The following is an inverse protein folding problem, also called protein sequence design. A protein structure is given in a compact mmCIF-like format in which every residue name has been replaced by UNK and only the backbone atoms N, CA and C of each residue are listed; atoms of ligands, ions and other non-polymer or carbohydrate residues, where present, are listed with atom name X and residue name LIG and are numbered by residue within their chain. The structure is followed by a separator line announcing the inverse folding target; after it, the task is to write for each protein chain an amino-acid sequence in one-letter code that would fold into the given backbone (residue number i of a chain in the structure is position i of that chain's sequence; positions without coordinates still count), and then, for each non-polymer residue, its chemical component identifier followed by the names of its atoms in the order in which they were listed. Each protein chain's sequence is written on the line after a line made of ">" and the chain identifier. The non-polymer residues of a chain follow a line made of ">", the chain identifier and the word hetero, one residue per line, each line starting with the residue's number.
data_IF_920871801814
#
_entry.id   IF_920871801814
#
_cell.length_a   1.000
_cell.length_b   1.000
_cell.length_c   1.000
_cell.angle_alpha   90.00
_cell.angle_beta   90.00
_cell.angle_gamma   90.00
#
_symmetry.space_group_name_H-M   'P 1'
#
loop_
_entity.id
_entity.type
_entity.pdbx_description
1 polymer ?
#
# COMPACT_ATOMS: atom_id res chain seq x y z
N UNK A 1 0.75 20.32 -6.05
CA UNK A 1 1.30 18.94 -5.86
C UNK A 1 0.99 18.22 -4.87
N UNK A 2 1.42 18.65 -3.54
CA UNK A 2 1.25 17.94 -2.17
C UNK A 2 -0.31 17.53 -1.99
N UNK A 3 -1.50 18.15 -2.69
CA UNK A 3 -2.81 18.14 -2.71
C UNK A 3 -3.22 16.47 -3.10
N UNK A 4 -2.37 16.11 -4.81
CA UNK A 4 -2.47 15.05 -5.58
C UNK A 4 -2.03 13.95 -4.54
N UNK A 5 -0.90 14.18 -4.09
CA UNK A 5 -0.27 13.40 -3.38
C UNK A 5 -1.07 12.70 -1.99
N UNK A 6 -1.66 13.54 -1.32
CA UNK A 6 -2.13 13.04 -0.54
C UNK A 6 -3.67 12.69 -0.81
N UNK A 7 -4.37 12.41 -2.15
CA UNK A 7 -5.72 12.11 -2.58
C UNK A 7 -4.89 10.76 -3.10
N UNK A 8 -3.72 10.40 -3.70
CA UNK A 8 -3.41 9.40 -4.28
C UNK A 8 -3.18 8.34 -2.92
N UNK A 9 -2.46 9.07 -1.94
CA UNK A 9 -2.40 8.27 -0.78
C UNK A 9 -3.54 7.85 -0.11
N UNK A 10 -4.31 8.56 0.01
CA UNK A 10 -5.19 8.28 0.93
C UNK A 10 -6.30 7.16 -0.19
N UNK A 11 -6.24 7.23 -1.20
CA UNK A 11 -7.01 6.16 -2.71
C UNK A 11 -5.87 4.64 -2.43
N UNK A 12 -4.79 4.91 -2.24
CA UNK A 12 -4.26 3.80 -2.04
C UNK A 12 -4.21 3.07 -0.65
N UNK A 13 -4.15 3.78 0.48
CA UNK A 13 -4.63 3.22 1.96
C UNK A 13 -6.04 2.84 2.03
N UNK A 14 -7.17 3.55 1.48
CA UNK A 14 -8.44 3.02 1.84
C UNK A 14 -9.13 1.80 0.60
N UNK A 15 -8.02 1.50 -0.06
CA UNK A 15 -8.67 0.24 -0.98
C UNK A 15 -7.52 -0.90 -0.74
N UNK A 16 -6.27 -0.50 0.42
CA UNK A 16 -6.02 -1.25 1.46
C UNK A 16 -6.54 -1.90 2.51
N UNK A 17 -7.38 -0.92 3.19
CA UNK A 17 -8.06 -0.87 4.66
C UNK A 17 -9.00 -1.96 4.19
N UNK A 18 -9.99 -1.80 2.93
CA UNK A 18 -11.03 -2.53 3.04
C UNK A 18 -10.70 -3.79 2.57
N UNK A 19 -9.99 -3.76 1.78
CA UNK A 19 -9.85 -5.59 1.25
C UNK A 19 -8.62 -5.95 1.95
N UNK A 20 -7.45 -5.64 2.63
CA UNK A 20 -6.84 -6.66 3.26
C UNK A 20 -6.55 -6.18 4.59
N UNK A 21 -6.75 -4.91 5.86
CA UNK A 21 -6.61 -4.80 6.94
C UNK A 21 -6.86 -5.50 7.78
N UNK A 22 -8.01 -5.42 7.84
CA UNK A 22 -9.31 -6.31 9.17
C UNK A 22 -8.29 -8.06 9.12
N UNK A 23 -8.34 -8.57 7.63
CA UNK A 23 -7.78 -9.53 8.11
C UNK A 23 -6.28 -9.76 8.20
N UNK A 24 -5.28 -9.17 8.16
CA UNK A 24 -4.29 -9.10 8.55
C UNK A 24 -4.01 -8.69 9.89
N UNK A 25 -4.76 -8.17 10.32
CA UNK A 25 -5.34 -7.47 11.82
C UNK A 25 -5.11 -8.81 12.95
N UNK A 26 -7.02 -9.55 12.26
CA UNK A 26 -6.82 -11.07 12.82
C UNK A 26 -6.42 -11.85 12.84
N UNK A 27 -5.30 -12.27 12.35
CA UNK A 27 -3.79 -12.91 11.87
C UNK A 27 -3.56 -13.53 13.04
N UNK A 28 -2.94 -12.86 13.63
CA UNK A 28 -1.79 -12.57 15.05
C UNK A 28 -3.73 -13.90 16.03
N UNK A 29 -4.62 -12.81 16.49
CA UNK A 29 -5.51 -13.39 16.99
C UNK A 29 -5.79 -14.75 16.51
N UNK A 30 -6.38 -15.09 15.09
CA UNK A 30 -6.48 -16.59 14.81
C UNK A 30 -4.87 -17.55 14.87
N UNK A 31 -3.92 -16.90 14.97
CA UNK A 31 -2.81 -18.19 15.10
C UNK A 31 -2.96 -18.65 16.83
N UNK A 32 -3.29 -17.52 17.98
CA UNK A 32 -3.23 -17.08 19.27
C UNK A 32 -4.43 -18.33 19.55
N UNK A 33 -5.55 -18.64 18.87
CA UNK A 33 -6.68 -19.19 18.90
C UNK A 33 -6.65 -20.58 18.19
N UNK A 34 -5.49 -21.07 17.93
CA UNK A 34 -5.41 -22.37 16.56
C UNK A 34 -6.45 -22.49 15.37
N UNK A 35 -7.15 -21.23 15.28
CA UNK A 35 -7.72 -20.69 13.47
C UNK A 35 -7.00 -21.18 12.40
N UNK A 36 -5.79 -20.87 12.99
CA UNK A 36 -4.73 -20.89 11.62
C UNK A 36 -4.38 -22.60 10.95
N UNK A 37 -4.57 -23.37 11.87
CA UNK A 37 -4.69 -24.66 11.77
C UNK A 37 -5.82 -25.15 10.41
N UNK A 38 -6.99 -24.63 10.64
CA UNK A 38 -8.24 -24.48 9.72
C UNK A 38 -8.35 -24.08 8.76
N UNK A 39 -7.73 -23.13 8.64
CA UNK A 39 -7.21 -22.31 7.05
C UNK A 39 -6.03 -22.97 6.60
N UNK A 40 -4.98 -23.83 7.12
CA UNK A 40 -3.77 -24.49 6.43
C UNK A 40 -4.35 -25.82 6.13
N UNK A 41 -5.69 -26.24 6.33
CA UNK A 41 -5.81 -27.46 6.18
C UNK A 41 -6.62 -28.16 4.81
N UNK A 42 -6.90 -26.73 4.44
CA UNK A 42 -7.94 -26.44 3.32
C UNK A 42 -6.69 -26.28 1.81
N UNK A 43 -7.58 -27.05 0.90
CA UNK A 43 -6.47 -27.55 -0.62
C UNK A 43 -6.72 -25.72 -1.31
N UNK A 44 -6.28 -24.86 -0.98
CA UNK A 44 -5.79 -23.53 -1.40
C UNK A 44 -5.16 -22.87 -0.96
N UNK A 45 -4.76 -21.85 -2.19
CA UNK A 45 -3.22 -20.96 -1.48
C UNK A 45 -3.49 -20.31 0.06
N UNK A 46 -2.32 -20.76 1.16
CA UNK A 46 -2.95 -20.11 2.49
C UNK A 46 -2.91 -18.43 2.41
N UNK A 47 -1.98 -18.19 1.88
CA UNK A 47 -1.87 -16.04 1.75
C UNK A 47 -2.82 -15.86 1.27
N UNK A 48 -3.65 -16.12 -0.21
CA UNK A 48 -4.99 -15.80 -0.58
C UNK A 48 -6.01 -15.88 0.17
N UNK A 49 -6.19 -17.39 1.08
CA UNK A 49 -7.40 -17.66 2.29
C UNK A 49 -7.33 -16.43 2.94
N UNK A 50 -5.90 -16.04 3.83
CA UNK A 50 -5.88 -15.41 5.03
C UNK A 50 -6.56 -14.13 4.34
N UNK A 51 -5.78 -13.68 3.01
CA UNK A 51 -6.07 -12.27 2.78
C UNK A 51 -7.42 -11.50 2.42
N UNK A 52 -8.34 -12.77 2.25
CA UNK A 52 -9.42 -12.19 1.60
C UNK A 52 -10.59 -13.10 2.07
N UNK A 53 -10.56 -12.87 3.41
CA UNK A 53 -11.93 -13.85 4.14
C UNK A 53 -12.63 -12.65 4.71
N UNK A 54 -12.73 -11.76 4.70
CA UNK A 54 -13.73 -10.53 4.39
C UNK A 54 -13.30 -8.97 4.19
N UNK A 55 -14.45 -8.09 3.53
CA UNK A 55 -13.90 -7.47 2.92
C UNK A 55 -14.28 -5.98 4.45
N UNK A 56 -13.97 -5.10 4.50
CA UNK A 56 -13.89 -4.10 5.64
C UNK A 56 -15.40 -3.03 4.81
N UNK A 57 -16.30 -3.79 4.69
CA UNK A 57 -17.26 -2.73 3.76
C UNK A 57 -17.55 -1.02 4.92
N UNK A 58 -17.42 -1.34 6.09
CA UNK A 58 -17.90 0.00 6.95
C UNK A 58 -16.67 1.10 6.33
N UNK A 59 -16.03 0.94 6.09
CA UNK A 59 -14.09 1.34 5.22
C UNK A 59 -14.79 1.75 3.87
N UNK A 60 -15.78 1.50 3.00
CA UNK A 60 -16.28 2.22 1.39
C UNK A 60 -16.41 3.92 1.84
N UNK A 61 -16.76 4.47 2.97
CA UNK A 61 -16.69 5.95 3.30
C UNK A 61 -15.63 6.27 2.79
N UNK A 62 -14.61 5.67 3.37
CA UNK A 62 -13.18 6.70 3.15
C UNK A 62 -12.72 6.71 1.84
N UNK A 63 -12.84 5.53 0.81
CA UNK A 63 -12.66 5.11 -0.41
C UNK A 63 -13.41 6.13 -1.01
N UNK A 64 -14.35 6.72 -1.09
CA UNK A 64 -15.16 7.71 -1.46
C UNK A 64 -14.64 8.88 -1.24
N UNK A 65 -14.54 9.20 -0.29
CA UNK A 65 -13.53 10.31 0.19
C UNK A 65 -12.52 10.63 -0.45
N UNK A 66 -11.63 10.20 -0.31
CA UNK A 66 -10.31 9.91 -1.13
C UNK A 66 -10.23 10.10 -2.55
N UNK A 67 -11.70 9.52 -3.49
CA UNK A 67 -11.73 9.34 -4.61
C UNK A 67 -11.90 11.25 -5.07
N UNK A 68 -13.15 11.30 -4.19
CA UNK A 68 -13.27 12.77 -4.81
C UNK A 68 -12.21 13.64 -4.32
N UNK A 69 -11.58 13.37 -3.03
CA UNK A 69 -10.20 14.64 -2.77
C UNK A 69 -9.22 14.57 -4.09
N UNK A 70 -9.42 13.22 -4.43
CA UNK A 70 -8.25 13.07 -5.60
C UNK A 70 -8.95 13.74 -6.80
N UNK A 71 -10.35 13.93 -6.87
CA UNK A 71 -11.11 14.02 -8.31
C UNK A 71 -10.86 15.66 -8.30
N UNK A 72 -11.42 16.24 -7.09
CA UNK A 72 -11.11 17.91 -6.54
C UNK A 72 -9.30 18.18 -6.88
N UNK A 73 -8.45 17.69 -6.57
CA UNK A 73 -7.24 18.26 -6.70
C UNK A 73 -6.61 17.98 -8.04
N UNK A 74 -7.11 16.93 -8.85
CA UNK A 74 -6.90 16.98 -10.21
C UNK A 74 -7.35 18.08 -10.70
N UNK A 75 -8.89 18.37 -10.68
CA UNK A 75 -9.82 19.45 -11.49
C UNK A 75 -9.02 20.87 -10.96
N UNK A 76 -8.48 20.64 -9.25
CA UNK A 76 -7.91 21.93 -9.20
C UNK A 76 -6.12 22.58 -9.98
N UNK A 77 -5.54 21.71 -10.43
CA UNK A 77 -4.64 21.59 -11.34
C UNK A 77 -4.58 22.22 -12.56
N UNK A 78 -4.34 23.45 -12.56
CA UNK A 78 -3.96 23.85 -14.04
C UNK A 78 -2.46 22.87 -14.54
N UNK A 79 -2.97 22.78 -15.82
CA UNK A 79 -1.84 22.09 -17.03
C UNK A 79 -2.13 20.40 -16.93
N UNK A 80 -3.13 19.91 -16.04
CA UNK A 80 -3.28 18.30 -16.17
C UNK A 80 -3.68 18.11 -17.29
N UNK A 81 -3.00 16.46 -17.92
CA UNK A 81 -3.64 16.17 -19.08
C UNK A 81 -4.52 14.83 -18.71
N UNK A 82 -5.54 14.44 -19.52
CA UNK A 82 -6.15 13.52 -18.80
C UNK A 82 -5.28 12.07 -19.48
N UNK A 83 -5.12 11.69 -20.16
CA UNK A 83 -4.23 10.76 -20.63
C UNK A 83 -3.42 10.37 -19.48
N UNK A 84 -2.65 11.01 -18.62
CA UNK A 84 -2.04 10.79 -17.43
C UNK A 84 -2.79 10.03 -16.46
N UNK A 85 -4.25 9.88 -16.42
CA UNK A 85 -4.94 9.19 -15.77
C UNK A 85 -5.10 7.54 -16.11
N UNK A 86 -4.22 7.31 -17.29
CA UNK A 86 -4.40 6.08 -17.16
C UNK A 86 -2.64 5.62 -16.09
N UNK A 87 -1.82 6.19 -15.67
CA UNK A 87 -0.78 6.01 -15.21
C UNK A 87 -1.38 5.14 -13.81
N UNK A 88 -2.71 5.95 -13.19
CA UNK A 88 -3.40 5.61 -11.99
C UNK A 88 -3.72 4.24 -12.00
N UNK A 89 -4.26 3.81 -13.06
CA UNK A 89 -4.23 2.19 -13.55
C UNK A 89 -3.43 1.71 -13.01
N UNK A 90 -2.22 2.05 -13.62
CA UNK A 90 -1.03 0.59 -13.01
C UNK A 90 -0.38 0.78 -11.72
N UNK A 91 -0.18 2.42 -11.11
CA UNK A 91 0.33 2.51 -10.38
C UNK A 91 -0.65 2.45 -8.98
N UNK A 92 -1.82 2.53 -9.11
CA UNK A 92 -2.65 2.49 -7.29
C UNK A 92 -2.50 1.29 -7.20
N UNK A 93 -2.53 -0.04 -8.24
CA UNK A 93 -2.91 -1.78 -7.62
C UNK A 93 -1.16 -1.66 -7.03
N UNK A 94 -0.22 -1.55 -7.75
CA UNK A 94 1.01 -1.56 -7.72
C UNK A 94 1.29 -1.00 -6.07
N UNK A 95 0.87 -0.09 -6.07
CA UNK A 95 1.04 0.68 -4.32
C UNK A 95 0.34 -0.25 -3.33
N UNK A 96 -0.93 -0.65 -3.93
CA UNK A 96 -2.10 -1.19 -2.94
C UNK A 96 -1.05 -2.53 -2.75
N UNK A 97 -0.53 -3.34 -4.00
CA UNK A 97 0.21 -4.85 -3.72
C UNK A 97 1.37 -4.50 -2.65
N UNK A 98 2.28 -3.68 -3.09
CA UNK A 98 3.96 -3.24 -2.33
C UNK A 98 3.17 -3.18 -1.04
N UNK A 99 2.16 -2.17 -0.23
CA UNK A 99 1.29 -1.77 1.23
C UNK A 99 1.34 -3.07 1.69
N UNK A 100 0.37 -3.95 1.20
CA UNK A 100 -0.17 -5.38 1.43
C UNK A 100 0.93 -6.71 1.42
N UNK A 101 2.37 -6.50 1.35
CA UNK A 101 3.34 -7.28 0.85
C UNK A 101 3.76 -6.80 2.32
N UNK A 102 4.35 -5.66 2.18
CA UNK A 102 4.94 -4.91 3.77
C UNK A 102 4.44 -5.64 4.52
N UNK A 103 2.96 -5.20 5.09
CA UNK A 103 2.23 -5.60 6.38
C UNK A 103 1.56 -6.91 6.24
N UNK A 104 1.54 -7.61 5.01
CA UNK A 104 1.91 -9.57 5.22
C UNK A 104 3.15 -10.23 6.09
N UNK A 105 4.13 -9.10 5.61
CA UNK A 105 5.14 -9.81 5.80
C UNK A 105 5.58 -9.52 7.06
N UNK A 106 5.37 -8.41 7.52
CA UNK A 106 5.45 -7.69 9.25
C UNK A 106 3.99 -8.61 10.00
N UNK A 107 3.26 -8.68 9.49
CA UNK A 107 2.48 -9.68 10.24
C UNK A 107 2.54 -11.42 10.85
N UNK A 108 3.01 -11.71 9.26
CA UNK A 108 3.52 -12.81 9.10
C UNK A 108 4.69 -13.37 10.49
N UNK A 109 5.72 -12.37 10.19
CA UNK A 109 7.14 -12.58 11.49
C UNK A 109 6.25 -12.02 12.74
N UNK A 110 5.38 -11.34 12.71
CA UNK A 110 4.78 -11.09 14.31
C UNK A 110 4.13 -12.78 14.70
N UNK A 111 3.64 -13.41 14.09
CA UNK A 111 3.39 -14.74 14.24
C UNK A 111 4.51 -15.38 15.16
N UNK A 112 5.28 -15.34 14.58
CA UNK A 112 6.49 -16.29 14.95
C UNK A 112 7.34 -16.01 16.29
N UNK A 113 7.41 -14.27 16.47
CA UNK A 113 8.42 -13.71 16.90
C UNK A 113 7.25 -13.63 18.33
N UNK A 114 5.82 -13.90 18.69
CA UNK A 114 5.24 -13.30 20.07
C UNK A 114 5.21 -12.60 20.39
N UNK A 115 5.42 -11.25 19.91
CA UNK A 115 5.27 -10.05 20.28
C UNK A 115 5.24 -9.03 19.21
N UNK A 116 3.94 -9.19 18.53
CA UNK A 116 3.19 -8.82 17.65
C UNK A 116 2.93 -7.22 17.68
N UNK A 117 2.96 -6.90 18.43
CA UNK A 117 2.47 -5.24 18.72
C UNK A 117 3.69 -4.30 18.27
N UNK A 118 4.81 -4.97 18.90
CA UNK A 118 6.18 -4.05 18.96
C UNK A 118 6.50 -4.12 16.98
N UNK A 119 6.01 -5.04 16.54
CA UNK A 119 6.14 -5.29 14.99
C UNK A 119 5.35 -4.69 14.52
N UNK A 120 4.35 -4.27 14.71
CA UNK A 120 2.81 -3.72 14.50
C UNK A 120 3.72 -1.69 14.66
N UNK A 121 3.86 -1.48 15.40
CA UNK A 121 4.61 -0.25 16.02
C UNK A 121 5.77 -0.09 14.92
N UNK A 122 6.81 -1.13 14.56
CA UNK A 122 7.86 -0.79 13.69
C UNK A 122 7.47 -1.03 12.34
N UNK A 123 6.35 -1.50 11.65
CA UNK A 123 5.61 -1.52 10.68
C UNK A 123 5.06 0.11 10.35
N UNK A 124 4.30 0.40 11.54
CA UNK A 124 3.79 1.74 11.38
C UNK A 124 4.85 2.66 10.92
N UNK A 125 5.86 2.93 11.55
CA UNK A 125 6.95 3.63 11.93
C UNK A 125 7.78 3.73 10.10
N UNK A 126 7.35 2.78 9.57
CA UNK A 126 8.55 2.73 8.29
C UNK A 126 7.16 3.24 7.22
N UNK A 127 5.83 3.06 7.33
CA UNK A 127 4.91 3.09 6.39
C UNK A 127 5.22 4.87 6.87
N UNK A 128 4.90 5.46 8.12
CA UNK A 128 5.72 7.07 8.11
C UNK A 128 6.40 7.27 7.11
N UNK A 129 7.39 6.46 6.44
CA UNK A 129 8.45 7.29 5.46
C UNK A 129 7.72 7.15 4.05
N UNK A 130 6.85 6.25 3.99
CA UNK A 130 5.68 6.60 2.78
C UNK A 130 4.50 7.46 2.54
N UNK A 131 4.43 8.18 3.54
CA UNK A 131 3.28 8.84 3.87
C UNK A 131 4.17 10.12 3.79
N UNK A 132 4.97 10.93 3.35
CA UNK A 132 5.74 12.10 3.36
C UNK A 132 6.46 12.27 1.82
N UNK A 133 6.28 12.98 0.92
CA UNK A 133 6.90 13.23 -0.42
C UNK A 133 7.76 12.55 -0.78
N UNK A 134 8.42 12.12 -1.65
CA UNK A 134 9.92 11.44 -1.58
C UNK A 134 11.10 12.66 -1.47
N UNK A 135 10.65 14.34 -2.41
CA UNK A 135 11.37 15.24 -2.45
C UNK A 135 11.76 15.87 -0.71
N UNK A 136 11.30 15.39 0.29
CA UNK A 136 11.52 15.78 1.46
C UNK A 136 13.46 14.65 1.92
N UNK A 137 13.36 13.94 1.44
CA UNK A 137 14.26 13.12 1.86
C UNK A 137 15.73 13.49 1.00
N UNK A 138 16.55 13.20 2.14
CA UNK A 138 18.17 13.65 1.50
C UNK A 138 18.44 12.64 0.13
N UNK A 139 19.33 12.45 -0.56
CA UNK A 139 19.28 11.86 -1.46
C UNK A 139 19.83 10.24 -1.02
N UNK A 140 20.74 10.12 -0.27
CA UNK A 140 20.43 7.99 0.36
C UNK A 140 19.24 7.68 1.13
N UNK A 141 18.97 8.37 1.57
CA UNK A 141 17.57 7.94 2.49
C UNK A 141 16.19 7.29 1.43
N UNK A 142 16.30 9.10 0.40
CA UNK A 142 15.28 8.61 -0.98
C UNK A 142 15.53 7.70 -1.70
N UNK A 143 16.50 6.80 -2.05
CA UNK A 143 17.11 5.47 -2.25
C UNK A 143 16.46 4.48 -1.90
N UNK A 144 16.60 4.60 -0.35
CA UNK A 144 16.49 3.41 0.26
C UNK A 144 14.58 2.87 0.53
N UNK A 145 14.12 4.11 0.49
CA UNK A 145 12.33 4.28 0.89
C UNK A 145 12.11 3.77 -0.93
N UNK A 146 12.72 4.44 -2.17
CA UNK A 146 12.14 3.72 -3.16
C UNK A 146 13.05 2.43 -3.84
N UNK A 147 13.80 1.93 -3.31
CA UNK A 147 14.21 0.72 -3.80
C UNK A 147 14.40 -0.57 -2.59
N UNK A 148 14.70 -0.15 -1.69
CA UNK A 148 14.88 -1.31 -0.32
C UNK A 148 13.73 -2.00 0.22
N UNK A 149 13.30 -0.13 0.49
CA UNK A 149 11.74 -0.52 1.55
C UNK A 149 10.94 0.16 0.32
N UNK A 150 10.19 -0.29 -0.51
CA UNK A 150 9.41 0.33 -1.39
C UNK A 150 8.21 1.41 -1.05
N UNK A 151 8.22 1.93 -0.27
CA UNK A 151 7.36 2.84 0.91
C UNK A 151 6.98 3.87 -0.03
N UNK A 152 8.08 4.18 -0.68
CA UNK A 152 7.98 5.72 -1.60
C UNK A 152 6.86 5.43 -2.88
N UNK A 153 6.85 4.03 -3.24
CA UNK A 153 6.26 3.92 -4.59
C UNK A 153 5.02 4.00 -4.30
N UNK A 154 4.26 3.84 -2.81
CA UNK A 154 2.97 3.90 -2.54
C UNK A 154 2.15 5.21 -2.86
N UNK A 155 2.63 6.07 -3.06
CA UNK A 155 2.01 7.49 -3.18
C UNK A 155 2.98 8.33 -3.97
N UNK A 156 3.99 8.65 -3.64
CA UNK A 156 4.99 9.63 -4.23
C UNK A 156 5.11 9.29 -5.97
N UNK A 157 5.37 8.22 -6.64
CA UNK A 157 5.81 7.48 -7.81
C UNK A 157 4.10 7.42 -8.51
N UNK A 158 3.26 7.35 -7.90
CA UNK A 158 1.96 7.38 -8.57
C UNK A 158 1.35 9.18 -9.02
N UNK A 159 1.75 10.09 -8.00
CA UNK A 159 1.63 11.38 -7.59
C UNK A 159 2.48 12.30 -8.86
N UNK A 160 3.61 12.19 -8.74
CA UNK A 160 4.68 13.07 -9.59
C UNK A 160 4.50 12.48 -11.63
N UNK A 161 4.11 10.98 -11.30
CA UNK A 161 3.33 10.80 -13.24
C UNK A 161 2.44 11.29 -13.25
N UNK A 162 1.32 11.79 -12.32
CA UNK A 162 0.20 12.48 -12.55
C UNK A 162 0.73 14.39 -12.81
N UNK A 163 1.55 14.49 -11.93
CA UNK A 163 2.02 15.53 -12.16
C UNK A 163 3.32 15.72 -13.28
N UNK A 164 3.11 14.53 -14.27
CA UNK A 164 4.29 14.92 -15.26
C UNK A 164 6.02 15.22 -14.72
N UNK A 165 5.82 15.30 -13.76
CA UNK A 165 7.47 15.35 -13.02
C UNK A 165 8.09 13.80 -12.61
N UNK A 166 7.73 12.34 -13.15
CA UNK A 166 8.54 11.98 -13.03
C UNK A 166 8.66 10.74 -14.30
N UNK A 167 9.44 9.79 -14.21
CA UNK A 167 10.24 9.49 -15.71
C UNK A 167 9.18 8.08 -15.70
N UNK A 168 8.61 7.47 -17.00
CA UNK A 168 7.76 6.23 -17.16
C UNK A 168 8.51 5.27 -16.47
N UNK A 169 9.83 5.08 -16.36
CA UNK A 169 10.19 3.76 -15.83
C UNK A 169 9.96 3.45 -14.61
N UNK A 170 9.86 4.70 -13.42
CA UNK A 170 9.54 4.02 -12.60
C UNK A 170 7.94 3.62 -11.67
N UNK A 171 7.40 3.79 -13.04
CA UNK A 171 5.67 2.97 -12.78
C UNK A 171 6.24 1.19 -13.16
N UNK A 172 7.48 1.46 -14.23
CA UNK A 172 7.70 -0.05 -14.59
C UNK A 172 8.34 -0.55 -13.54
N UNK A 173 9.59 0.05 -12.42
CA UNK A 173 9.88 -0.43 -11.28
C UNK A 173 8.95 -0.39 -10.40
N UNK A 174 7.80 0.61 -10.06
CA UNK A 174 6.81 0.35 -9.49
C UNK A 174 6.30 -1.19 -9.18
N UNK A 175 5.63 -1.65 -10.74
CA UNK A 175 5.04 -2.90 -10.74
C UNK A 175 6.26 -4.11 -10.61
N UNK A 176 7.36 -4.22 -11.00
CA UNK A 176 8.38 -4.95 -10.67
C UNK A 176 8.65 -5.00 -8.88
N UNK A 177 8.87 -3.98 -8.28
CA UNK A 177 8.68 -3.92 -7.01
C UNK A 177 7.39 -4.68 -6.45
N UNK A 178 6.41 -4.42 -6.84
CA UNK A 178 5.03 -4.96 -6.29
C UNK A 178 5.15 -6.66 -6.58
N UNK A 179 4.90 -7.19 -7.79
CA UNK A 179 5.66 -8.20 -7.98
C UNK A 179 6.75 -9.21 -7.23
N UNK A 180 8.08 -8.65 -6.99
CA UNK A 180 8.84 -8.90 -6.08
C UNK A 180 8.56 -9.18 -4.34
N UNK A 181 7.73 -8.03 -3.80
CA UNK A 181 7.18 -8.08 -2.53
C UNK A 181 6.17 -9.34 -2.85
N UNK A 182 5.25 -9.13 -3.63
CA UNK A 182 4.62 -10.53 -3.45
C UNK A 182 4.52 -12.00 -3.58
N UNK A 183 5.48 -11.92 -4.42
CA UNK A 183 6.39 -13.16 -4.57
C UNK A 183 7.06 -14.03 -3.67
N UNK A 184 7.68 -13.23 -2.61
CA UNK A 184 8.31 -13.12 -1.18
C UNK A 184 7.25 -13.74 -0.34
#
# INVERSE_FOLDING_TARGET
>A
QTRIFLGVLFVVDAIYMVLFSHNLDMLSDNVRKGGLDLLLSKPVNSQFMISFQRAATAILGNLILGLAWLAFAIYSYEGFTWWRLLWLIVTVPSGVAIFYALRFLFSATAVIFTRAENLQYLFFNLYKLGMRPDNIYFAPLKYVVITIIPVGLIASVPSRLLLGSAEPWLALWGVAAAGICVWI
#
